data_IF_641484752314
#
_entry.id   IF_641484752314
#
_cell.length_a   1.000
_cell.length_b   1.000
_cell.length_c   1.000
_cell.angle_alpha   90.00
_cell.angle_beta   90.00
_cell.angle_gamma   90.00
#
_symmetry.space_group_name_H-M   'P 1'
#
loop_
_entity.id
_entity.type
_entity.pdbx_description
1 polymer ?
#
# COMPACT_ATOMS: atom_id res chain seq x y z
N UNK A 1 58.48 -2.10 -27.08
CA UNK A 1 58.28 -2.72 -25.67
C UNK A 1 57.11 -1.91 -25.29
N UNK A 2 55.85 -2.51 -25.16
CA UNK A 2 54.58 -1.01 -24.51
C UNK A 2 54.01 -1.72 -23.29
N UNK A 3 54.42 -1.60 -22.36
CA UNK A 3 54.11 -2.04 -21.00
C UNK A 3 52.77 -1.45 -20.29
N UNK A 4 51.89 -2.73 -20.74
CA UNK A 4 50.39 -1.91 -20.46
C UNK A 4 50.71 -2.03 -18.46
N UNK A 5 50.17 -1.32 -18.12
CA UNK A 5 49.88 -0.84 -16.49
C UNK A 5 48.38 -1.17 -16.56
N UNK A 6 48.02 -2.31 -15.97
CA UNK A 6 46.91 -2.82 -15.57
C UNK A 6 46.48 -2.42 -14.08
N UNK A 7 45.54 -1.32 -14.00
CA UNK A 7 45.61 -0.59 -12.98
C UNK A 7 44.08 -1.43 -12.66
N UNK A 8 44.32 -2.56 -11.21
CA UNK A 8 43.53 -2.58 -10.76
C UNK A 8 42.62 -2.10 -9.45
N UNK A 9 41.51 -1.42 -10.50
CA UNK A 9 40.28 -0.69 -9.40
C UNK A 9 39.44 -1.73 -8.44
N UNK A 10 40.10 -2.24 -6.89
CA UNK A 10 39.33 -2.34 -6.04
C UNK A 10 38.66 -1.15 -5.14
N UNK A 11 37.27 -1.23 -5.86
CA UNK A 11 36.30 -0.71 -5.06
C UNK A 11 35.85 -1.94 -3.88
N UNK A 12 36.41 -1.27 -3.36
CA UNK A 12 36.06 -1.32 -1.45
C UNK A 12 35.22 -0.42 -1.44
N UNK A 13 33.95 -1.33 -1.47
CA UNK A 13 32.85 -0.98 -1.11
C UNK A 13 32.97 -1.03 0.60
N UNK A 14 32.54 -0.05 1.27
CA UNK A 14 32.77 0.07 2.64
C UNK A 14 31.37 0.09 2.90
N UNK A 15 31.13 -1.25 3.33
CA UNK A 15 29.39 -1.11 3.76
C UNK A 15 29.80 -0.75 5.41
N UNK A 16 29.73 0.30 5.43
CA UNK A 16 29.92 1.02 6.88
C UNK A 16 28.87 0.41 7.76
N UNK A 17 29.42 -0.61 8.63
CA UNK A 17 28.02 -1.66 9.52
C UNK A 17 28.25 -0.45 10.51
N UNK A 18 27.28 0.06 10.36
CA UNK A 18 26.83 1.57 11.48
C UNK A 18 26.44 0.06 12.27
N UNK A 19 27.26 0.26 13.66
CA UNK A 19 26.48 -0.77 14.98
C UNK A 19 25.32 0.33 15.36
N UNK A 20 24.30 -0.53 15.07
CA UNK A 20 23.13 -0.22 16.20
C UNK A 20 23.44 -0.38 17.57
N UNK A 21 22.98 1.00 18.16
CA UNK A 21 23.66 1.78 19.38
C UNK A 21 22.70 0.77 20.58
N UNK A 22 22.38 -0.05 20.69
CA UNK A 22 21.81 -0.68 21.88
C UNK A 22 20.67 -0.32 23.03
N UNK A 23 21.78 0.57 23.49
CA UNK A 23 21.54 1.72 24.63
C UNK A 23 20.31 2.58 23.89
N UNK A 24 20.71 3.01 22.57
CA UNK A 24 19.53 4.07 21.86
C UNK A 24 18.38 3.29 21.81
N UNK A 25 18.29 2.55 21.21
CA UNK A 25 17.54 1.13 20.94
C UNK A 25 16.51 0.53 21.96
N UNK A 26 16.69 0.13 23.57
CA UNK A 26 16.52 0.31 24.17
C UNK A 26 15.52 1.18 24.93
N UNK A 27 16.21 2.34 24.99
CA UNK A 27 15.71 3.81 25.44
C UNK A 27 14.61 4.17 24.21
N UNK A 28 14.17 3.50 23.30
CA UNK A 28 13.19 3.62 21.89
C UNK A 28 12.27 2.75 22.47
N UNK A 29 12.92 1.35 22.46
CA UNK A 29 11.73 0.67 22.92
C UNK A 29 10.91 1.02 24.43
N UNK A 30 11.70 0.95 24.98
CA UNK A 30 10.82 1.65 26.53
C UNK A 30 10.13 2.51 26.50
N UNK A 31 10.28 4.04 25.73
CA UNK A 31 9.81 5.27 25.71
C UNK A 31 8.06 4.48 24.46
N UNK A 32 8.14 3.92 23.48
CA UNK A 32 7.53 3.13 22.30
C UNK A 32 6.43 2.54 23.44
N UNK A 33 7.07 1.54 24.04
CA UNK A 33 6.21 0.33 24.99
C UNK A 33 5.88 0.85 26.17
N UNK A 34 5.77 1.95 26.48
CA UNK A 34 5.32 2.58 27.36
C UNK A 34 3.69 3.22 27.57
N UNK A 35 3.93 3.53 25.81
CA UNK A 35 1.97 3.43 25.58
C UNK A 35 1.31 2.34 25.91
N UNK A 36 0.30 2.60 26.14
CA UNK A 36 -0.91 1.54 26.59
C UNK A 36 -1.68 1.00 25.13
N UNK A 37 -1.26 1.78 24.25
CA UNK A 37 -2.23 1.68 23.06
C UNK A 37 -1.22 0.85 21.97
N UNK A 38 0.16 0.93 22.35
CA UNK A 38 1.39 -0.27 21.60
C UNK A 38 1.01 -1.62 21.61
N UNK A 39 0.51 -1.87 20.36
CA UNK A 39 0.66 -3.61 20.64
C UNK A 39 1.80 -4.33 20.14
N UNK A 40 2.63 -4.03 18.98
CA UNK A 40 4.06 -4.59 18.77
C UNK A 40 4.99 -3.45 18.28
N UNK A 41 6.03 -3.23 18.79
CA UNK A 41 7.25 -2.65 18.14
C UNK A 41 8.31 -3.76 17.17
N UNK A 42 8.84 -3.67 15.93
CA UNK A 42 9.68 -4.66 15.60
C UNK A 42 10.71 -3.30 14.48
N UNK A 43 11.64 -3.72 15.11
CA UNK A 43 12.67 -3.00 14.13
C UNK A 43 13.53 -3.65 13.77
N UNK A 44 13.69 -3.52 12.16
CA UNK A 44 14.63 -4.24 11.38
C UNK A 44 15.71 -3.41 10.96
N UNK A 45 16.92 -3.64 10.70
CA UNK A 45 18.33 -3.30 10.06
C UNK A 45 18.55 -4.38 8.94
N UNK A 46 19.17 -3.30 8.27
CA UNK A 46 19.48 -4.51 7.23
C UNK A 46 19.03 -5.80 6.71
N UNK A 47 17.56 -5.55 6.89
CA UNK A 47 16.99 -7.33 6.72
C UNK A 47 16.89 -7.71 7.82
N UNK A 48 17.41 -7.79 8.72
CA UNK A 48 17.74 -8.38 9.93
C UNK A 48 16.40 -7.95 11.55
N UNK A 49 15.96 -8.34 11.68
CA UNK A 49 15.16 -8.27 13.26
C UNK A 49 15.75 -7.77 14.17
N UNK A 50 16.08 -6.49 14.89
CA UNK A 50 17.22 -6.42 15.89
C UNK A 50 16.04 -6.47 16.83
N UNK A 51 15.12 -6.18 16.72
CA UNK A 51 14.04 -5.95 18.27
C UNK A 51 12.62 -6.40 17.38
N UNK A 52 12.22 -7.03 18.88
CA UNK A 52 10.68 -7.23 18.47
C UNK A 52 10.48 -7.72 19.99
N UNK A 53 9.35 -6.66 20.37
CA UNK A 53 8.11 -6.58 21.60
C UNK A 53 6.92 -6.73 20.83
N UNK A 54 6.13 -7.05 21.79
CA UNK A 54 4.34 -6.91 22.22
C UNK A 54 4.20 -6.50 23.35
N UNK A 55 3.04 -5.76 23.33
CA UNK A 55 2.43 -4.79 24.31
C UNK A 55 0.64 -5.10 24.88
N UNK A 56 0.36 -4.77 25.86
CA UNK A 56 -1.00 -4.87 26.32
C UNK A 56 -1.82 -6.65 26.10
N UNK A 57 -0.55 -7.55 25.91
CA UNK A 57 -1.33 -8.78 25.98
C UNK A 57 -0.79 -9.19 24.41
N UNK A 58 -0.73 -8.66 23.66
CA UNK A 58 -0.13 -9.34 22.28
C UNK A 58 0.55 -9.83 21.97
N UNK A 59 0.89 -10.82 21.43
CA UNK A 59 1.93 -11.74 21.01
C UNK A 59 1.96 -12.35 19.68
N UNK A 60 3.05 -12.52 18.95
CA UNK A 60 3.73 -12.55 17.63
C UNK A 60 3.05 -13.05 16.70
N UNK A 61 1.66 -14.12 17.03
CA UNK A 61 0.32 -14.78 16.31
C UNK A 61 -0.67 -13.58 16.54
N UNK A 62 -1.00 -12.31 17.23
CA UNK A 62 -2.28 -11.86 17.47
C UNK A 62 -2.51 -10.55 15.91
N UNK A 63 -3.42 -10.61 15.21
CA UNK A 63 -3.62 -9.63 14.45
C UNK A 63 -3.71 -8.34 14.87
N UNK A 64 -2.99 -7.67 13.93
CA UNK A 64 -3.12 -6.01 13.94
C UNK A 64 -3.22 -5.66 12.73
N UNK A 65 -4.29 -4.16 12.94
CA UNK A 65 -5.11 -3.95 11.59
C UNK A 65 -4.10 -3.06 10.77
N UNK A 66 -3.61 -3.29 10.07
CA UNK A 66 -2.93 -2.28 8.63
C UNK A 66 -2.83 -0.83 8.35
N UNK A 67 -4.48 -0.91 8.88
CA UNK A 67 -4.93 0.74 8.31
C UNK A 67 -4.64 0.87 6.89
N UNK A 68 -4.28 2.47 6.90
CA UNK A 68 -3.91 2.55 5.51
C UNK A 68 -2.53 1.97 4.62
N UNK A 69 -1.53 1.45 5.64
CA UNK A 69 -0.47 0.39 5.20
C UNK A 69 -0.89 -0.74 3.99
N UNK A 70 -2.91 -1.19 4.38
CA UNK A 70 -3.20 -2.06 3.01
C UNK A 70 -3.21 -1.12 1.72
N UNK A 71 -2.86 0.03 1.40
CA UNK A 71 -2.83 0.61 -0.33
C UNK A 71 -1.52 0.26 -0.50
N UNK A 72 -0.07 -0.05 0.45
CA UNK A 72 0.70 0.00 -0.75
C UNK A 72 0.89 -1.68 -1.09
N UNK A 73 0.10 -2.52 -0.35
CA UNK A 73 0.15 -4.12 -0.72
C UNK A 73 -1.01 -3.77 -2.04
N UNK A 74 -1.86 -3.18 -2.23
CA UNK A 74 -2.85 -3.14 -3.69
C UNK A 74 -2.21 -2.05 -4.47
N UNK A 75 -1.23 -1.56 -4.59
CA UNK A 75 -0.22 -0.75 -5.45
C UNK A 75 0.73 -0.96 -5.84
N UNK A 76 1.04 -2.37 -5.22
CA UNK A 76 2.18 -3.59 -5.66
C UNK A 76 1.62 -4.36 -6.84
N UNK A 77 0.52 -4.65 -7.09
CA UNK A 77 -0.57 -5.21 -7.58
C UNK A 77 -0.28 -4.70 -8.82
N UNK A 78 -0.49 -3.25 -9.40
CA UNK A 78 0.11 -2.84 -10.54
C UNK A 78 1.41 -3.10 -10.94
N UNK A 79 2.14 -2.80 -10.10
CA UNK A 79 4.38 -3.13 -10.66
C UNK A 79 3.94 -4.58 -11.37
N UNK A 80 3.37 -5.57 -10.41
CA UNK A 80 3.37 -7.13 -10.99
C UNK A 80 2.31 -7.53 -11.99
N UNK A 81 1.29 -6.45 -12.35
CA UNK A 81 0.47 -6.35 -13.49
C UNK A 81 1.43 -6.14 -14.81
N UNK A 82 2.39 -5.01 -14.80
CA UNK A 82 3.00 -4.69 -15.37
C UNK A 82 4.13 -5.74 -15.82
N UNK A 83 4.70 -5.95 -14.85
CA UNK A 83 5.74 -7.11 -15.13
C UNK A 83 5.43 -8.77 -15.93
N UNK A 84 3.75 -9.14 -15.66
CA UNK A 84 3.08 -10.37 -16.17
C UNK A 84 2.80 -9.57 -17.79
N UNK A 85 2.83 -8.31 -18.23
CA UNK A 85 2.07 -7.98 -19.15
C UNK A 85 0.73 -7.98 -19.46
N UNK A 86 0.09 -7.69 -18.07
CA UNK A 86 -1.37 -7.77 -18.09
C UNK A 86 -1.79 -6.15 -18.18
N UNK A 87 -1.25 -5.19 -17.76
CA UNK A 87 -1.26 -3.68 -18.03
C UNK A 87 0.00 -3.18 -18.83
N UNK A 88 -0.05 -2.41 -19.85
CA UNK A 88 0.91 -2.19 -20.71
C UNK A 88 2.20 -0.73 -19.58
N UNK A 89 1.04 0.26 -18.78
CA UNK A 89 1.92 1.31 -18.08
C UNK A 89 1.18 2.09 -17.43
N UNK A 90 0.78 2.59 -16.48
CA UNK A 90 0.31 3.82 -15.37
C UNK A 90 -0.43 4.61 -16.03
N UNK A 91 -0.15 5.06 -16.79
CA UNK A 91 -0.57 6.02 -17.77
C UNK A 91 -2.24 6.25 -18.43
N UNK A 92 -2.60 4.65 -18.25
CA UNK A 92 -3.81 4.53 -18.73
C UNK A 92 -4.97 5.19 -18.39
N UNK A 93 -6.24 6.07 -18.66
CA UNK A 93 -7.18 6.68 -18.22
C UNK A 93 -8.01 5.68 -17.41
N UNK A 94 -9.05 6.22 -16.60
CA UNK A 94 -9.35 4.68 -15.94
C UNK A 94 -10.87 4.83 -16.33
N UNK A 95 -10.96 5.36 -17.65
CA UNK A 95 -12.25 5.18 -17.93
C UNK A 95 -12.32 3.87 -19.06
N UNK A 96 -11.12 3.48 -18.97
CA UNK A 96 -10.90 2.24 -19.48
C UNK A 96 -11.44 0.82 -19.06
N UNK A 97 -10.91 1.12 -17.67
CA UNK A 97 -12.15 -0.01 -16.41
C UNK A 97 -13.05 0.56 -15.67
N UNK A 98 -13.49 2.15 -15.70
CA UNK A 98 -14.88 2.02 -15.35
C UNK A 98 -15.45 2.95 -16.25
N UNK A 99 -16.61 2.32 -16.98
CA UNK A 99 -17.37 2.63 -18.23
C UNK A 99 -18.31 3.92 -17.80
N UNK A 100 -18.64 3.87 -16.26
CA UNK A 100 -19.42 5.35 -16.03
C UNK A 100 -18.41 6.57 -16.23
N UNK A 101 -17.62 6.95 -16.08
CA UNK A 101 -16.78 7.57 -16.55
C UNK A 101 -16.11 7.89 -17.71
N UNK A 102 -16.49 7.24 -19.02
CA UNK A 102 -16.29 7.16 -20.35
C UNK A 102 -16.56 8.17 -20.81
N UNK A 103 -18.12 9.35 -20.49
CA UNK A 103 -17.95 10.49 -21.34
C UNK A 103 -17.78 11.91 -20.09
N UNK A 104 -17.28 11.33 -19.14
CA UNK A 104 -17.15 12.24 -17.65
C UNK A 104 -15.53 12.97 -17.93
N UNK A 105 -14.85 14.02 -17.47
CA UNK A 105 -13.59 14.40 -17.33
C UNK A 105 -12.61 13.99 -16.18
N UNK A 106 -13.20 12.83 -15.41
CA UNK A 106 -12.96 11.75 -14.55
C UNK A 106 -12.62 10.61 -15.12
N UNK A 107 -12.56 10.32 -16.32
CA UNK A 107 -12.19 9.56 -17.32
C UNK A 107 -10.72 9.78 -17.46
N UNK A 108 -10.34 11.00 -17.81
CA UNK A 108 -9.25 11.60 -17.97
C UNK A 108 -7.89 10.89 -16.92
N UNK A 109 -8.32 11.14 -15.86
CA UNK A 109 -7.75 10.25 -14.46
C UNK A 109 -6.96 9.19 -15.06
N UNK A 110 -5.93 9.00 -14.74
CA UNK A 110 -4.75 7.72 -15.06
C UNK A 110 -4.80 6.81 -13.58
N UNK A 111 -4.21 5.67 -14.10
CA UNK A 111 -4.24 5.05 -12.95
C UNK A 111 -2.79 5.70 -12.14
N UNK A 112 -2.08 6.21 -12.79
CA UNK A 112 -0.54 7.15 -11.93
C UNK A 112 -1.32 7.99 -11.08
N UNK A 113 -2.48 8.58 -11.53
CA UNK A 113 -2.86 10.05 -10.66
C UNK A 113 -3.56 9.42 -9.07
N UNK A 114 -4.31 8.60 -9.37
CA UNK A 114 -4.65 7.48 -8.23
C UNK A 114 -3.76 7.21 -7.20
N UNK A 115 -2.44 6.42 -7.88
CA UNK A 115 -1.55 5.86 -7.09
C UNK A 115 -0.57 6.89 -6.17
N UNK A 116 -0.57 8.20 -6.88
CA UNK A 116 0.06 9.17 -6.75
C UNK A 116 -0.89 10.27 -5.92
N UNK A 117 -1.74 9.52 -5.43
CA UNK A 117 -3.17 10.49 -4.98
C UNK A 117 -3.33 12.14 -5.37
N UNK A 118 -3.02 12.18 -7.14
CA UNK A 118 -3.25 13.62 -7.31
C UNK A 118 -4.21 13.32 -8.40
N UNK A 119 -5.04 12.83 -7.72
CA UNK A 119 -6.63 12.48 -8.95
C UNK A 119 -7.36 13.95 -8.99
N UNK A 120 -7.19 15.09 -8.38
CA UNK A 120 -8.27 16.13 -8.31
C UNK A 120 -9.41 15.87 -7.92
N UNK A 121 -9.96 14.39 -7.49
CA UNK A 121 -11.28 14.90 -6.57
C UNK A 121 -11.39 15.18 -5.21
N UNK A 122 -12.45 15.36 -4.90
CA UNK A 122 -12.89 16.48 -4.06
C UNK A 122 -12.76 15.43 -2.67
N UNK A 123 -12.20 16.40 -2.09
CA UNK A 123 -12.14 16.02 -0.34
C UNK A 123 -12.24 16.47 0.51
N UNK A 124 -13.35 16.09 1.22
CA UNK A 124 -14.22 17.05 2.63
C UNK A 124 -13.29 16.72 3.58
N UNK A 125 -13.17 18.13 4.34
CA UNK A 125 -12.80 17.14 6.05
C UNK A 125 -13.42 16.38 6.26
N UNK A 126 -14.72 15.65 6.57
CA UNK A 126 -14.97 14.25 7.32
C UNK A 126 -15.17 13.34 6.34
N UNK A 127 -14.67 13.78 4.97
CA UNK A 127 -14.43 12.02 4.11
C UNK A 127 -14.08 10.72 4.49
N UNK A 128 -13.45 11.04 5.06
CA UNK A 128 -13.25 9.72 6.04
C UNK A 128 -14.45 8.82 6.43
N UNK A 129 -14.77 9.70 7.07
CA UNK A 129 -15.98 9.06 8.07
C UNK A 129 -17.16 8.74 6.94
N UNK A 130 -17.14 9.84 5.88
CA UNK A 130 -18.59 9.45 4.86
C UNK A 130 -18.54 8.21 4.25
N UNK A 131 -17.13 8.12 3.92
CA UNK A 131 -17.04 6.71 3.29
C UNK A 131 -16.86 5.57 3.96
N UNK A 132 -16.60 5.72 5.75
CA UNK A 132 -16.63 4.64 6.08
C UNK A 132 -18.21 4.39 6.58
N UNK A 133 -19.24 5.32 6.94
CA UNK A 133 -20.35 5.24 6.94
C UNK A 133 -21.33 4.70 5.95
N UNK A 134 -20.60 4.75 4.61
CA UNK A 134 -21.50 4.13 3.33
C UNK A 134 -21.57 3.03 3.84
N UNK A 135 -22.43 2.47 2.46
CA UNK A 135 -23.21 0.98 2.75
C UNK A 135 -22.45 0.65 1.56
N UNK A 136 -22.09 1.65 0.20
CA UNK A 136 -21.27 0.92 -0.82
C UNK A 136 -19.96 1.80 -1.08
N UNK A 137 -18.98 1.48 -1.08
CA UNK A 137 -17.72 2.41 -0.75
C UNK A 137 -17.29 2.64 -2.40
N UNK A 138 -17.65 1.56 -3.23
CA UNK A 138 -17.34 1.86 -4.71
C UNK A 138 -18.35 3.03 -5.31
N UNK A 139 -19.55 2.86 -4.85
CA UNK A 139 -20.57 3.62 -5.81
C UNK A 139 -20.21 5.47 -4.61
N UNK A 140 -19.71 5.62 -3.54
CA UNK A 140 -19.54 6.52 -3.38
C UNK A 140 -18.31 7.09 -3.61
N UNK A 141 -17.53 6.06 -4.09
CA UNK A 141 -15.96 6.63 -4.37
C UNK A 141 -15.95 7.15 -6.28
N UNK A 142 -17.26 6.55 -6.67
CA UNK A 142 -17.39 6.96 -8.06
C UNK A 142 -18.82 8.62 -7.92
N UNK A 143 -19.09 8.54 -6.73
CA UNK A 143 -19.83 10.05 -6.94
C UNK A 143 -19.10 11.04 -7.12
N UNK A 144 -17.80 10.93 -6.31
CA UNK A 144 -17.34 12.31 -6.39
C UNK A 144 -16.66 13.07 -7.09
N UNK A 145 -16.83 14.42 -6.96
CA UNK A 145 -16.50 15.10 -8.37
C UNK A 145 -15.11 15.79 -8.42
N UNK A 146 -14.93 15.75 -9.62
CA UNK A 146 -13.50 16.86 -10.01
C UNK A 146 -13.82 17.84 -9.76
N UNK A 147 -12.35 18.18 -8.86
CA UNK A 147 -12.54 19.84 -8.20
C UNK A 147 -11.24 20.23 -9.04
N UNK A 148 -10.03 19.44 -9.13
CA UNK A 148 -8.89 19.92 -9.41
C UNK A 148 -8.21 19.12 -10.60
N UNK A 149 -7.53 19.75 -11.79
CA UNK A 149 -6.59 18.93 -12.90
C UNK A 149 -6.13 17.91 -12.10
N UNK A 150 -6.61 16.73 -12.71
CA UNK A 150 -5.38 15.36 -12.31
C UNK A 150 -3.93 15.62 -12.72
N UNK A 151 -3.41 15.16 -12.24
CA UNK A 151 -1.43 14.77 -12.00
C UNK A 151 -1.44 15.90 -11.26
N UNK A 152 -1.54 17.53 -11.37
CA UNK A 152 -1.22 18.37 -10.18
C UNK A 152 -0.83 18.94 -8.92
N UNK A 153 -2.26 18.53 -8.25
CA UNK A 153 -1.98 18.27 -6.67
C UNK A 153 -2.15 17.02 -6.23
N UNK A 154 -0.91 17.05 -5.12
CA UNK A 154 -1.36 15.67 -3.95
C UNK A 154 -2.01 16.11 -2.92
N UNK A 155 -2.99 15.21 -2.68
CA UNK A 155 -4.25 15.20 -2.02
C UNK A 155 -4.51 13.88 -1.24
N UNK A 156 -3.93 13.58 -0.32
CA UNK A 156 -4.35 11.87 0.47
C UNK A 156 -5.75 12.12 0.40
N UNK A 157 -5.86 10.72 0.00
CA UNK A 157 -7.29 10.89 -0.41
C UNK A 157 -8.17 8.96 -0.42
N UNK A 158 -8.91 8.68 0.22
CA UNK A 158 -9.41 7.00 0.42
C UNK A 158 -10.10 6.75 -1.20
N UNK A 159 -10.38 7.72 -1.81
CA UNK A 159 -11.42 7.72 -2.64
C UNK A 159 -10.29 7.16 -4.34
N UNK A 160 -9.30 7.69 -3.84
CA UNK A 160 -8.21 7.01 -4.86
C UNK A 160 -8.45 5.38 -4.90
N UNK A 161 -7.65 4.80 -4.10
CA UNK A 161 -7.36 3.47 -3.73
C UNK A 161 -8.81 2.75 -3.88
N UNK A 162 -10.20 3.31 -3.28
CA UNK A 162 -11.04 2.52 -3.52
C UNK A 162 -11.34 2.49 -5.49
N UNK A 163 -11.01 3.50 -5.99
CA UNK A 163 -11.48 3.14 -7.50
C UNK A 163 -10.18 2.18 -7.98
N UNK A 164 -9.25 2.17 -7.60
CA UNK A 164 -8.06 1.36 -7.60
C UNK A 164 -8.63 -0.73 -7.62
N UNK A 165 -9.70 -0.35 -6.93
CA UNK A 165 -10.18 -1.66 -6.58
C UNK A 165 -10.78 -2.70 -8.01
N UNK A 166 -11.58 -1.82 -8.69
CA UNK A 166 -12.30 -2.31 -9.42
C UNK A 166 -11.27 -2.39 -10.97
N UNK A 167 -10.37 -1.44 -10.81
CA UNK A 167 -9.06 -1.62 -11.80
C UNK A 167 -8.48 -2.75 -11.94
N UNK A 168 -8.00 -3.14 -10.71
CA UNK A 168 -7.03 -4.67 -10.34
C UNK A 168 -8.41 -5.41 -10.69
N UNK A 169 -9.78 -6.07 -10.77
CA UNK A 169 -10.73 -6.52 -10.65
C UNK A 169 -10.58 -7.06 -12.55
N UNK A 170 -10.38 -5.86 -13.07
CA UNK A 170 -11.00 -5.67 -14.44
C UNK A 170 -9.40 -6.50 -15.23
N UNK A 171 -8.00 -5.62 -14.64
CA UNK A 171 -6.83 -6.21 -15.18
C UNK A 171 -6.73 -7.72 -14.94
N UNK A 172 -7.22 -8.42 -13.59
CA UNK A 172 -7.06 -9.61 -13.12
C UNK A 172 -8.31 -10.50 -13.74
N UNK A 173 -8.97 -10.34 -13.68
CA UNK A 173 -10.39 -10.88 -13.95
C UNK A 173 -10.79 -11.65 -12.66
N UNK A 174 -10.68 -11.07 -11.75
CA UNK A 174 -10.38 -11.37 -10.12
C UNK A 174 -10.69 -10.49 -9.16
N UNK A 175 -11.37 -11.00 -7.99
CA UNK A 175 -11.38 -9.76 -7.03
C UNK A 175 -10.20 -9.17 -6.70
N UNK A 176 -10.03 -7.93 -6.11
CA UNK A 176 -8.84 -7.51 -5.30
C UNK A 176 -8.36 -8.17 -4.18
N UNK A 177 -9.17 -8.61 -3.56
CA UNK A 177 -8.41 -9.83 -2.35
C UNK A 177 -8.25 -11.13 -3.23
N UNK A 178 -8.61 -11.31 -3.94
CA UNK A 178 -8.03 -12.78 -4.66
C UNK A 178 -6.68 -12.92 -5.27
N UNK A 179 -6.93 -11.64 -5.70
CA UNK A 179 -5.52 -11.52 -6.51
C UNK A 179 -4.49 -10.78 -5.49
N UNK A 180 -4.45 -10.10 -4.28
CA UNK A 180 -3.85 -10.03 -3.20
C UNK A 180 -3.10 -11.25 -2.65
N UNK A 181 -4.31 -12.38 -2.48
CA UNK A 181 -3.42 -13.60 -2.00
C UNK A 181 -3.18 -14.36 -2.75
N UNK A 182 -3.24 -14.49 -3.89
CA UNK A 182 -2.37 -15.05 -5.08
C UNK A 182 -0.90 -14.69 -5.63
N UNK A 183 -0.90 -12.96 -5.46
CA UNK A 183 0.31 -12.23 -5.92
C UNK A 183 1.30 -12.13 -4.79
N UNK A 184 0.67 -11.62 -3.64
CA UNK A 184 1.68 -11.33 -2.51
C UNK A 184 1.29 -12.64 -1.36
N UNK A 185 0.14 -12.60 -0.98
CA UNK A 185 0.05 -13.45 0.86
C UNK A 185 0.88 -14.89 0.03
N UNK A 186 0.01 -15.42 -0.53
CA UNK A 186 0.81 -16.69 -0.91
C UNK A 186 2.07 -16.98 -1.12
N UNK A 187 2.99 -16.12 -1.87
CA UNK A 187 4.43 -16.03 -1.88
C UNK A 187 5.07 -15.81 -1.31
N UNK A 188 4.71 -15.25 -0.14
CA UNK A 188 5.66 -14.52 1.34
C UNK A 188 5.18 -15.75 2.62
N UNK A 189 3.99 -16.67 2.33
CA UNK A 189 3.77 -17.87 3.02
C UNK A 189 2.85 -17.58 4.14
N UNK A 190 2.35 -16.50 3.40
CA UNK A 190 1.39 -15.65 4.58
C UNK A 190 0.19 -16.43 4.77
N UNK A 191 -0.76 -17.50 5.39
CA UNK A 191 -1.48 -18.35 5.58
C UNK A 191 -2.40 -17.35 6.43
N UNK A 192 -2.63 -16.92 7.13
CA UNK A 192 -3.46 -16.35 8.10
C UNK A 192 -3.83 -15.18 7.94
N UNK A 193 -4.72 -14.39 7.86
CA UNK A 193 -5.00 -13.01 7.22
C UNK A 193 -6.51 -12.46 7.23
N UNK A 194 -6.99 -11.50 7.96
CA UNK A 194 -8.25 -10.92 7.81
C UNK A 194 -8.50 -9.90 6.51
N UNK A 195 -9.36 -9.73 5.44
CA UNK A 195 -9.78 -8.65 4.42
C UNK A 195 -10.86 -8.44 4.58
N UNK A 196 -11.17 -7.24 4.52
CA UNK A 196 -12.33 -6.40 5.29
C UNK A 196 -13.01 -6.13 3.94
N UNK A 197 -14.53 -6.49 3.63
CA UNK A 197 -15.51 -5.66 2.70
C UNK A 197 -16.46 -5.06 3.40
N UNK A 198 -17.03 -4.05 2.62
CA UNK A 198 -18.32 -3.24 3.01
C UNK A 198 -19.16 -3.75 3.33
N UNK A 199 -20.42 -3.07 3.28
CA UNK A 199 -21.88 -4.08 3.45
C UNK A 199 -22.17 -4.18 2.36
N UNK A 200 -21.86 -3.82 1.16
CA UNK A 200 -22.47 -4.25 -0.68
C UNK A 200 -21.33 -5.38 -0.28
N UNK A 201 -20.26 -6.02 0.05
CA UNK A 201 -19.59 -6.66 0.04
C UNK A 201 -18.20 -6.31 -1.02
N UNK A 202 -18.16 -5.33 -1.26
CA UNK A 202 -16.98 -4.83 -2.10
C UNK A 202 -15.32 -5.08 -1.45
N UNK A 203 -15.09 -5.17 -2.18
CA UNK A 203 -13.48 -5.54 -0.91
C UNK A 203 -12.47 -4.10 -0.86
N UNK A 204 -12.15 -4.41 0.17
CA UNK A 204 -11.68 -2.91 0.62
C UNK A 204 -10.13 -2.83 0.63
N UNK A 205 -9.98 -1.84 -0.32
CA UNK A 205 -8.17 -1.76 -0.78
C UNK A 205 -7.50 -0.49 0.17
N UNK A 206 -8.09 0.32 0.89
CA UNK A 206 -7.70 1.63 1.01
C UNK A 206 -7.46 1.20 2.55
N UNK A 207 -8.01 0.06 3.28
CA UNK A 207 -7.49 -0.13 4.76
C UNK A 207 -7.95 -1.97 4.84
N UNK A 208 -7.44 -2.13 5.89
CA UNK A 208 -8.47 -3.79 6.59
C UNK A 208 -7.94 -4.80 6.05
N UNK A 209 -6.53 -4.95 6.49
CA UNK A 209 -5.20 -6.18 5.66
C UNK A 209 -5.13 -6.27 7.56
N UNK A 210 -5.58 -7.37 8.19
CA UNK A 210 -5.36 -7.65 9.11
C UNK A 210 -4.28 -8.71 9.02
N UNK A 211 -3.26 -8.43 9.34
CA UNK A 211 -1.93 -9.80 9.81
C UNK A 211 -1.33 -9.75 11.01
N UNK A 212 -0.62 -10.65 11.33
CA UNK A 212 0.58 -11.18 12.46
C UNK A 212 1.76 -9.89 12.38
N UNK A 213 1.84 -9.45 13.56
CA UNK A 213 2.90 -8.38 12.99
C UNK A 213 4.60 -8.60 12.47
N UNK A 214 4.19 -9.65 12.33
CA UNK A 214 5.55 -9.93 11.52
C UNK A 214 5.58 -10.34 9.80
N UNK A 215 4.40 -10.55 9.43
CA UNK A 215 3.76 -10.61 8.39
C UNK A 215 3.43 -9.34 7.32
#
# INVERSE_FOLDING_TARGET
MLRFLLILLLSFNILSTEKVNESVLNQLSNMIMSDPATQALIVSHNGNIILEQYGNGYSKTDFVTSQSIAKAFYAVLFGVAIEKGLLDDLDQPISDYLPEWKNDKRGEITIRNLLEMKSGLYRSESWNEEMFLSRNNLDFALSVELVKEPGEIFEYNNVNTALLGPVIEKIYNASPHEVLKKEILNPLEITEYGLWKDHALNDITFHGIDLAPLD
#
